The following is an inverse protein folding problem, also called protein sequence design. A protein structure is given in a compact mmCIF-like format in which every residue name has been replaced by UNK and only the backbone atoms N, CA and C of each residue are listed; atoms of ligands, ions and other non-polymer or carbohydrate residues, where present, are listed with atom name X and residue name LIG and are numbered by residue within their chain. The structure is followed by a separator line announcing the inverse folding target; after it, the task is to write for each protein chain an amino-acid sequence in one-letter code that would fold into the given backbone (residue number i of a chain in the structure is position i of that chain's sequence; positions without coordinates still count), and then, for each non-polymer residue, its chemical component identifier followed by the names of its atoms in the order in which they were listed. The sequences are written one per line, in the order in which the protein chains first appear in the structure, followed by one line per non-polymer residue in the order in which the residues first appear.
data_IF_450056939067
#
_entry.id   IF_450056939067
#
_cell.length_a   1.000
_cell.length_b   1.000
_cell.length_c   1.000
_cell.angle_alpha   90.00
_cell.angle_beta   90.00
_cell.angle_gamma   90.00
#
_symmetry.space_group_name_H-M   'P 1'
#
loop_
_entity.id
_entity.type
_entity.pdbx_description
1 polymer ?
#
# COMPACT_ATOMS: atom_id res chain seq x y z
N UNK A 1 18.93 0.30 -4.92
CA UNK A 1 18.32 0.72 -5.41
C UNK A 1 18.63 0.64 -7.37
N UNK A 2 19.63 -0.07 -7.07
CA UNK A 2 19.98 -0.40 -9.01
C UNK A 2 18.92 -1.52 -9.79
N UNK A 3 18.24 -2.32 -9.11
CA UNK A 3 17.59 -2.89 -8.99
C UNK A 3 16.16 -2.87 -9.62
N UNK A 4 15.53 -2.17 -8.88
CA UNK A 4 14.40 -1.55 -9.05
C UNK A 4 14.09 -0.38 -10.60
N UNK A 5 15.57 0.61 -10.50
CA UNK A 5 15.52 1.34 -11.57
C UNK A 5 15.47 0.68 -12.92
N UNK A 6 15.85 -0.78 -13.01
CA UNK A 6 15.84 -1.77 -13.92
C UNK A 6 14.89 -2.39 -14.57
N UNK A 7 14.02 -2.47 -13.75
CA UNK A 7 12.29 -3.53 -13.77
C UNK A 7 11.50 -2.71 -13.44
N UNK A 8 11.70 -1.31 -13.01
CA UNK A 8 10.44 -0.39 -12.80
C UNK A 8 8.87 -0.64 -13.78
N UNK A 9 8.79 -1.20 -14.63
CA UNK A 9 7.62 -1.83 -15.70
C UNK A 9 7.03 -2.60 -15.15
N UNK A 10 8.07 -3.82 -14.99
CA UNK A 10 7.86 -5.33 -14.48
C UNK A 10 7.53 -5.08 -13.18
N UNK A 11 7.72 -4.33 -12.51
CA UNK A 11 7.07 -4.57 -11.12
C UNK A 11 5.92 -3.42 -10.72
N UNK A 12 5.85 -2.40 -11.59
CA UNK A 12 4.57 -2.11 -11.42
C UNK A 12 3.34 -2.62 -11.81
N UNK A 13 3.72 -3.51 -12.79
CA UNK A 13 2.91 -4.47 -13.41
C UNK A 13 2.50 -5.16 -12.90
N UNK A 14 3.59 -5.94 -11.92
CA UNK A 14 3.01 -7.13 -10.44
C UNK A 14 2.49 -6.31 -9.52
N UNK A 15 2.47 -5.03 -9.27
CA UNK A 15 1.61 -4.44 -8.10
C UNK A 15 0.45 -4.37 -8.30
N UNK A 16 0.19 -3.73 -9.72
CA UNK A 16 -1.05 -3.60 -9.93
C UNK A 16 -1.92 -5.39 -10.17
N UNK A 17 -1.41 -6.22 -10.64
CA UNK A 17 -1.93 -7.63 -11.02
C UNK A 17 -2.12 -8.34 -9.53
N UNK A 18 -1.54 -8.16 -8.46
CA UNK A 18 -1.41 -8.50 -7.27
C UNK A 18 -1.54 -8.12 -6.19
N UNK A 19 -1.38 -6.75 -6.53
CA UNK A 19 -1.99 -6.03 -5.38
C UNK A 19 -0.67 -6.39 -4.30
N UNK A 20 -0.06 -7.09 -4.10
CA UNK A 20 1.35 -7.22 -2.91
C UNK A 20 2.45 -6.49 -3.27
N UNK A 21 2.58 -5.49 -1.68
CA UNK A 21 3.76 -4.47 -1.78
C UNK A 21 5.09 -5.39 -1.83
N UNK A 22 5.64 -4.37 -2.64
CA UNK A 22 7.23 -4.83 -2.63
C UNK A 22 8.59 -3.91 -1.55
N UNK A 23 9.30 -4.74 -1.30
CA UNK A 23 10.33 -3.82 -0.02
C UNK A 23 11.47 -3.91 -0.91
N UNK A 24 11.93 -2.67 -1.01
CA UNK A 24 13.28 -2.13 -1.35
C UNK A 24 14.30 -1.77 -0.60
N UNK A 25 15.33 -2.58 -0.51
CA UNK A 25 16.08 -2.45 0.65
C UNK A 25 17.47 -1.47 -0.12
N UNK A 26 17.71 -0.46 0.39
CA UNK A 26 18.99 -0.08 0.66
C UNK A 26 20.28 -0.46 1.35
N UNK A 27 21.64 -0.74 1.21
CA UNK A 27 22.94 -1.18 1.93
C UNK A 27 22.21 -2.94 2.96
N UNK A 28 21.23 -3.37 2.26
CA UNK A 28 21.03 -4.72 2.89
C UNK A 28 19.78 -4.75 3.68
N UNK A 29 19.47 -3.08 3.94
CA UNK A 29 17.97 -2.62 5.35
C UNK A 29 17.21 -2.55 4.43
N UNK A 30 15.74 -2.79 5.01
CA UNK A 30 14.71 -2.60 4.43
C UNK A 30 14.80 -1.10 4.61
N UNK A 31 13.66 -0.11 3.41
CA UNK A 31 14.31 1.13 3.17
C UNK A 31 12.77 1.62 3.01
N UNK A 32 12.13 1.45 2.07
CA UNK A 32 10.96 1.33 1.06
C UNK A 32 9.98 0.56 1.18
N UNK A 33 8.56 0.70 1.26
CA UNK A 33 7.47 -0.11 0.72
C UNK A 33 6.89 0.34 -0.75
N UNK A 34 6.91 -0.58 -1.88
CA UNK A 34 6.29 0.11 -2.61
C UNK A 34 5.02 -0.41 -3.28
N UNK A 35 3.61 -0.16 -2.98
CA UNK A 35 2.50 -0.36 -3.23
C UNK A 35 1.89 0.19 -4.69
N UNK A 36 0.71 -0.65 -5.03
CA UNK A 36 -0.09 0.48 -6.23
C UNK A 36 -1.21 1.13 -5.36
N UNK A 37 -2.11 2.25 -5.43
CA UNK A 37 -2.87 3.20 -5.01
C UNK A 37 -4.15 2.24 -4.51
N UNK A 38 -4.40 1.57 -5.02
CA UNK A 38 -6.09 1.14 -4.81
C UNK A 38 -5.73 -0.17 -3.16
N UNK A 39 -4.64 -0.80 -3.56
CA UNK A 39 -4.53 -1.57 -2.42
C UNK A 39 -3.96 -0.58 -1.16
N UNK A 40 -3.01 0.29 -1.26
CA UNK A 40 -3.18 1.24 -0.29
C UNK A 40 -4.11 1.72 0.48
N UNK A 41 -4.94 2.01 -0.61
CA UNK A 41 -6.56 2.86 -0.10
C UNK A 41 -7.13 1.83 0.45
N UNK A 42 -7.26 0.66 0.22
CA UNK A 42 -8.04 -0.42 0.69
C UNK A 42 -7.23 -0.65 2.10
N UNK A 43 -6.06 -0.92 2.27
CA UNK A 43 -5.57 -1.19 3.84
C UNK A 43 -5.96 -0.17 4.70
N UNK A 44 -5.49 1.34 4.39
CA UNK A 44 -6.42 2.46 5.24
C UNK A 44 -7.40 2.50 5.31
N UNK A 45 -8.95 2.03 4.34
CA UNK A 45 -10.34 2.02 4.49
C UNK A 45 -10.48 0.58 6.00
N UNK A 46 -9.63 -0.43 5.56
CA UNK A 46 -9.56 -1.62 6.70
C UNK A 46 -9.44 -1.35 8.52
N UNK A 47 -8.25 -0.31 8.03
CA UNK A 47 -7.45 0.27 9.49
C UNK A 47 -8.52 0.82 10.15
N UNK A 48 -9.34 2.06 9.14
CA UNK A 48 -10.05 2.83 10.12
C UNK A 48 -11.76 2.59 10.49
N UNK A 49 -11.80 0.73 9.55
CA UNK A 49 -13.16 -0.01 9.88
C UNK A 49 -13.10 -0.46 11.24
N UNK A 50 -11.98 -0.87 11.01
CA UNK A 50 -10.89 -1.55 12.92
C UNK A 50 -10.54 -0.65 13.76
N UNK A 51 -10.37 0.17 13.58
CA UNK A 51 -10.06 1.39 14.58
C UNK A 51 -11.32 2.34 14.84
N UNK A 52 -12.78 1.98 14.48
CA UNK A 52 -13.58 2.79 14.70
C UNK A 52 -14.83 1.77 15.13
N UNK A 53 -15.04 2.04 16.43
CA UNK A 53 -16.32 1.37 17.00
C UNK A 53 -16.89 2.26 17.17
N UNK A 54 -17.73 1.87 16.16
CA UNK A 54 -19.02 3.25 16.07
C UNK A 54 -18.61 4.63 16.14
N UNK A 55 -18.85 5.34 15.24
CA UNK A 55 -18.88 7.11 15.17
C UNK A 55 -19.06 7.71 13.84
N UNK A 56 -20.18 7.14 12.80
CA UNK A 56 -20.38 8.53 12.26
C UNK A 56 -22.15 8.47 12.71
N UNK A 57 -22.36 8.47 13.98
CA UNK A 57 -23.91 9.02 14.62
C UNK A 57 -23.69 10.48 13.51
N UNK A 58 -23.91 10.74 12.32
CA UNK A 58 -24.77 11.80 11.30
C UNK A 58 -26.40 11.62 11.85
N UNK A 59 -27.45 12.07 12.68
CA UNK A 59 -27.37 13.19 13.52
C UNK A 59 -27.43 13.76 12.48
N UNK A 60 -28.84 14.53 11.65
CA UNK A 60 -30.35 13.82 12.21
C UNK A 60 -31.01 15.67 11.63
N UNK A 61 -32.21 15.44 10.91
CA UNK A 61 -33.10 16.15 10.75
C UNK A 61 -32.34 17.82 10.11
#
# INVERSE_FOLDING_TARGET
MTEFKRRTTDVVAHLRDTGRAVILTTNGKADVVVQDAASYQRLLERLEACESPASKAKGGA
#
